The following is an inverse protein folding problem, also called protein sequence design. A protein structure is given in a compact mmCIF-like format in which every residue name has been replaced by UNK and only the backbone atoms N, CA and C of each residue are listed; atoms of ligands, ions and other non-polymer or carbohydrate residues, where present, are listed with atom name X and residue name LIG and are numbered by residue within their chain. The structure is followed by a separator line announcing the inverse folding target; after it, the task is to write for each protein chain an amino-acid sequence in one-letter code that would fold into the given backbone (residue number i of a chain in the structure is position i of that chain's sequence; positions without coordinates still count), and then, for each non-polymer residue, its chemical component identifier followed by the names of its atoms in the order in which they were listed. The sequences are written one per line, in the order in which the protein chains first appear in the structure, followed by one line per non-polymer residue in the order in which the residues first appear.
data_IF_363647200067
#
_entry.id   IF_363647200067
#
_cell.length_a   1.000
_cell.length_b   1.000
_cell.length_c   1.000
_cell.angle_alpha   90.00
_cell.angle_beta   90.00
_cell.angle_gamma   90.00
#
_symmetry.space_group_name_H-M   'P 1'
#
loop_
_entity.id
_entity.type
_entity.pdbx_description
1 polymer ?
#
# COMPACT_ATOMS: atom_id res chain seq x y z
N UNK A 1 28.18 -32.89 33.35
CA UNK A 1 27.50 -33.42 31.51
C UNK A 1 26.13 -32.72 31.33
N UNK A 2 25.54 -31.61 31.95
CA UNK A 2 24.16 -31.72 32.03
C UNK A 2 24.34 -30.20 31.48
N UNK A 3 25.13 -28.89 31.04
CA UNK A 3 25.22 -27.98 30.39
C UNK A 3 25.30 -27.69 29.12
N UNK A 4 25.87 -28.54 28.23
CA UNK A 4 26.12 -28.59 27.00
C UNK A 4 24.97 -29.28 26.03
N UNK A 5 23.77 -29.37 26.26
CA UNK A 5 22.45 -29.55 25.63
C UNK A 5 21.60 -28.86 25.73
N UNK A 6 21.98 -27.47 27.07
CA UNK A 6 20.87 -26.50 26.74
C UNK A 6 20.83 -25.56 25.70
N UNK A 7 22.23 -25.02 25.75
CA UNK A 7 22.75 -24.17 24.88
C UNK A 7 21.41 -23.84 23.34
N UNK A 8 21.91 -24.93 22.30
CA UNK A 8 21.37 -24.84 21.38
C UNK A 8 19.50 -24.71 21.19
N UNK A 9 18.93 -25.17 22.56
CA UNK A 9 17.86 -25.01 22.67
C UNK A 9 17.24 -23.36 23.35
N UNK A 10 17.90 -23.08 24.06
CA UNK A 10 18.44 -20.90 24.48
C UNK A 10 18.46 -20.59 23.18
N UNK A 11 19.11 -20.89 22.01
CA UNK A 11 19.34 -19.72 21.21
C UNK A 11 17.85 -19.81 19.97
N UNK A 12 17.85 -21.42 20.19
CA UNK A 12 16.49 -21.05 19.05
C UNK A 12 15.36 -20.57 19.95
N UNK A 13 15.25 -20.68 21.01
CA UNK A 13 14.11 -19.84 21.69
C UNK A 13 14.27 -18.12 21.46
N UNK A 14 15.44 -17.79 21.90
CA UNK A 14 16.39 -16.35 21.87
C UNK A 14 16.19 -15.73 20.13
N UNK A 15 15.95 -16.80 19.05
CA UNK A 15 15.71 -16.04 18.04
C UNK A 15 14.30 -16.47 17.06
N UNK A 16 13.50 -17.13 18.10
CA UNK A 16 11.69 -16.57 17.62
C UNK A 16 11.62 -15.89 18.55
N UNK A 17 11.67 -15.46 20.18
CA UNK A 17 11.29 -14.21 20.59
C UNK A 17 11.59 -13.25 20.03
N UNK A 18 12.60 -12.71 19.15
CA UNK A 18 13.67 -11.41 18.84
C UNK A 18 12.69 -11.61 17.46
N UNK A 19 12.49 -12.23 16.22
CA UNK A 19 11.11 -12.24 15.44
C UNK A 19 10.13 -12.07 15.39
N UNK A 20 9.39 -12.46 16.88
CA UNK A 20 8.16 -12.05 17.19
C UNK A 20 7.95 -10.78 17.74
N UNK A 21 8.87 -10.27 18.44
CA UNK A 21 9.03 -8.90 18.88
C UNK A 21 8.88 -7.31 17.96
N UNK A 22 10.09 -8.15 16.83
CA UNK A 22 10.66 -7.44 15.65
C UNK A 22 8.72 -7.17 14.60
N UNK A 23 8.12 -8.73 14.47
CA UNK A 23 6.98 -8.67 14.22
C UNK A 23 5.71 -7.60 14.98
N UNK A 24 6.10 -7.81 16.22
CA UNK A 24 4.50 -6.71 16.68
C UNK A 24 5.34 -5.42 16.31
N UNK A 25 6.91 -4.77 16.59
CA UNK A 25 7.16 -3.56 16.13
C UNK A 25 6.44 -3.25 14.80
N UNK A 26 6.82 -3.73 14.01
CA UNK A 26 6.88 -3.51 12.26
C UNK A 26 5.03 -3.89 12.36
N UNK A 27 4.56 -4.40 12.84
CA UNK A 27 2.74 -4.12 12.57
C UNK A 27 2.38 -2.71 13.22
N UNK A 28 3.16 -2.98 14.47
CA UNK A 28 2.68 -1.18 15.25
C UNK A 28 3.15 0.33 14.31
N UNK A 29 4.01 -0.23 13.76
CA UNK A 29 4.46 1.06 12.75
C UNK A 29 3.87 0.94 11.65
N UNK A 30 3.51 0.20 11.08
CA UNK A 30 2.70 -0.04 10.09
C UNK A 30 1.72 0.66 10.33
N UNK A 31 0.25 0.10 11.47
CA UNK A 31 -0.88 0.69 11.63
C UNK A 31 -0.45 2.04 12.33
N UNK A 32 0.48 2.65 12.95
CA UNK A 32 0.02 4.30 13.23
C UNK A 32 0.37 5.41 12.15
N UNK A 33 1.35 4.41 11.03
CA UNK A 33 1.50 4.96 9.42
C UNK A 33 0.22 5.17 8.92
N UNK A 34 -0.62 4.38 8.63
CA UNK A 34 -1.59 3.90 7.84
C UNK A 34 -2.83 4.93 8.33
N UNK A 35 -2.79 4.84 10.02
CA UNK A 35 -3.93 5.56 10.75
C UNK A 35 -3.49 7.35 10.78
N UNK A 36 -1.94 7.94 10.48
CA UNK A 36 -2.07 9.07 10.32
C UNK A 36 -2.34 9.24 8.48
N UNK A 37 -1.88 8.51 7.86
CA UNK A 37 -2.54 8.56 6.32
C UNK A 37 -4.01 8.96 6.20
N UNK A 38 -4.60 8.04 6.65
CA UNK A 38 -6.16 7.71 6.56
C UNK A 38 -7.17 8.79 6.09
N UNK A 39 -6.95 9.85 6.82
CA UNK A 39 -8.08 10.77 6.96
C UNK A 39 -7.33 11.94 4.78
N UNK A 40 -6.50 11.39 4.62
CA UNK A 40 -6.03 12.16 3.06
C UNK A 40 -6.46 11.29 2.27
N UNK A 41 -5.82 9.55 2.21
CA UNK A 41 -6.31 8.79 1.35
C UNK A 41 -8.11 8.36 1.55
N UNK A 42 -8.86 8.67 2.24
CA UNK A 42 -10.20 8.92 2.62
C UNK A 42 -10.74 9.52 1.80
N UNK A 43 -10.06 11.57 1.68
CA UNK A 43 -11.10 12.12 1.06
C UNK A 43 -10.53 11.50 -0.69
N UNK A 44 -9.30 11.39 -1.03
CA UNK A 44 -8.52 10.48 -2.47
C UNK A 44 -10.19 9.41 -3.07
N UNK A 45 -10.21 8.29 -2.07
CA UNK A 45 -11.24 7.52 -2.16
C UNK A 45 -12.39 8.32 -2.06
N UNK A 46 -12.78 9.17 -1.53
CA UNK A 46 -14.41 9.84 -1.87
C UNK A 46 -14.42 10.32 -2.99
N UNK A 47 -13.11 11.40 -3.24
CA UNK A 47 -12.80 12.12 -4.82
C UNK A 47 -12.90 11.15 -5.94
N UNK A 48 -12.47 10.53 -6.07
CA UNK A 48 -11.92 9.32 -7.15
C UNK A 48 -13.54 8.64 -7.17
N UNK A 49 -14.57 8.52 -6.49
CA UNK A 49 -15.87 7.79 -6.16
C UNK A 49 -16.75 8.69 -6.62
N UNK A 50 -16.93 10.22 -6.86
CA UNK A 50 -17.59 11.33 -7.28
C UNK A 50 -17.36 11.81 -8.27
N UNK A 51 -16.13 11.09 -8.86
CA UNK A 51 -16.16 11.80 -9.95
C UNK A 51 -15.47 9.93 -10.80
N UNK A 52 -16.01 9.48 -11.08
CA UNK A 52 -16.19 8.15 -11.75
C UNK A 52 -15.69 8.30 -13.54
N UNK A 53 -14.06 7.70 -13.79
CA UNK A 53 -13.85 7.60 -14.72
C UNK A 53 -13.75 6.06 -15.25
N UNK A 54 -14.03 5.87 -16.72
CA UNK A 54 -14.65 4.85 -17.38
C UNK A 54 -12.81 4.19 -18.08
N UNK A 55 -13.02 3.19 -18.09
CA UNK A 55 -12.11 2.32 -18.50
C UNK A 55 -10.88 3.02 -19.75
N UNK A 56 -9.56 2.76 -19.15
CA UNK A 56 -8.83 3.71 -20.33
C UNK A 56 -8.83 5.22 -20.72
N UNK A 57 -9.60 6.00 -19.35
CA UNK A 57 -9.76 7.40 -19.64
C UNK A 57 -9.79 8.10 -18.77
N UNK A 58 -8.90 7.45 -17.75
CA UNK A 58 -8.67 7.93 -15.69
C UNK A 58 -7.68 8.76 -15.52
N UNK A 59 -7.98 10.63 -16.04
CA UNK A 59 -6.98 10.82 -16.11
C UNK A 59 -6.92 12.02 -14.89
N UNK A 60 -8.43 11.89 -14.12
CA UNK A 60 -8.49 12.59 -13.05
C UNK A 60 -7.54 11.30 -11.69
N UNK A 61 -8.13 11.00 -11.81
CA UNK A 61 -7.76 9.01 -11.20
C UNK A 61 -6.16 9.23 -11.15
N UNK A 62 -6.01 9.15 -12.43
CA UNK A 62 -4.49 9.00 -12.52
C UNK A 62 -3.69 10.38 -12.06
N UNK A 63 -3.97 11.78 -12.13
CA UNK A 63 -3.52 12.26 -11.95
C UNK A 63 -3.40 12.90 -10.53
N UNK A 64 -4.31 12.45 -9.45
CA UNK A 64 -4.71 12.59 -8.15
C UNK A 64 -3.75 11.56 -7.39
N UNK A 65 -3.58 10.46 -7.93
CA UNK A 65 -3.08 9.06 -7.38
C UNK A 65 -1.38 9.67 -7.44
N UNK A 66 -1.25 9.62 -8.79
CA UNK A 66 0.33 9.98 -9.09
C UNK A 66 0.86 11.47 -8.25
N UNK A 67 0.35 12.58 -8.36
CA UNK A 67 0.52 13.97 -7.50
C UNK A 67 0.58 13.38 -5.74
N UNK A 68 -0.34 12.27 -5.46
CA UNK A 68 -0.30 12.04 -3.80
C UNK A 68 1.12 11.29 -3.48
N UNK A 69 1.08 10.41 -4.41
CA UNK A 69 2.82 9.37 -4.20
C UNK A 69 3.75 10.20 -4.60
N UNK A 70 3.91 10.97 -5.44
CA UNK A 70 5.31 11.96 -5.33
C UNK A 70 5.55 12.45 -4.27
N UNK A 71 4.22 13.63 -3.86
CA UNK A 71 4.13 14.55 -2.35
C UNK A 71 4.58 13.23 -1.06
N UNK A 72 4.38 12.11 -1.37
CA UNK A 72 4.73 10.68 -0.28
C UNK A 72 6.18 10.57 -0.69
N UNK A 73 6.99 11.10 -1.28
CA UNK A 73 8.28 10.54 -1.86
C UNK A 73 8.76 9.38 -2.43
N UNK A 74 7.66 8.91 -3.26
CA UNK A 74 7.97 8.14 -4.42
C UNK A 74 8.49 8.57 -5.49
N UNK A 75 8.95 7.66 -6.17
CA UNK A 75 9.85 7.93 -7.68
C UNK A 75 8.35 7.20 -8.63
N UNK A 76 7.40 8.45 -8.85
CA UNK A 76 6.62 8.01 -10.01
C UNK A 76 6.66 8.26 -11.44
N UNK A 77 7.02 6.90 -12.08
CA UNK A 77 6.49 7.13 -13.67
C UNK A 77 5.14 7.06 -13.98
N UNK A 78 4.73 8.19 -14.74
CA UNK A 78 3.29 8.69 -14.97
C UNK A 78 3.37 8.06 -16.38
N UNK A 79 2.13 7.84 -16.79
CA UNK A 79 1.76 6.92 -18.13
C UNK A 79 2.63 5.58 -18.49
N UNK A 80 3.37 4.80 -17.70
CA UNK A 80 4.06 3.66 -18.04
C UNK A 80 3.17 2.70 -18.51
N UNK A 81 4.32 1.96 -19.61
CA UNK A 81 3.72 0.90 -20.42
C UNK A 81 3.01 0.68 -21.56
N UNK A 82 3.05 2.05 -21.80
CA UNK A 82 2.71 2.80 -23.08
C UNK A 82 0.97 3.10 -23.16
N UNK A 83 0.75 3.36 -21.70
CA UNK A 83 -0.40 3.27 -21.22
C UNK A 83 -0.65 4.63 -20.40
N UNK A 84 -1.27 6.21 -21.18
CA UNK A 84 -1.40 6.75 -20.64
C UNK A 84 -1.97 7.41 -19.16
N UNK A 85 -3.18 6.25 -18.63
CA UNK A 85 -3.77 6.32 -17.06
C UNK A 85 -2.97 5.59 -15.90
N UNK A 86 -2.13 4.55 -16.66
CA UNK A 86 -1.47 4.04 -15.83
C UNK A 86 -0.11 4.46 -15.50
N UNK A 87 0.47 4.05 -13.92
CA UNK A 87 1.64 4.30 -13.64
C UNK A 87 2.76 3.22 -12.57
N UNK A 88 3.84 3.39 -12.99
CA UNK A 88 4.58 2.91 -11.34
C UNK A 88 5.09 3.94 -11.03
N UNK A 89 5.03 3.58 -9.01
CA UNK A 89 5.03 4.24 -8.25
C UNK A 89 6.62 3.01 -7.23
N UNK A 90 7.81 3.93 -7.04
CA UNK A 90 8.88 3.12 -6.31
C UNK A 90 9.12 3.96 -5.28
N UNK A 91 9.85 2.79 -4.38
CA UNK A 91 9.86 3.78 -2.94
C UNK A 91 11.23 2.43 -2.08
N UNK A 92 12.47 3.04 -2.21
CA UNK A 92 13.49 2.31 -1.93
C UNK A 92 14.07 3.18 -0.95
N UNK A 93 14.52 2.11 0.42
CA UNK A 93 16.07 2.15 1.00
C UNK A 93 17.05 1.68 1.07
N UNK A 94 17.49 1.26 -0.33
CA UNK A 94 18.77 0.41 -0.85
C UNK A 94 18.59 -0.63 -1.48
N UNK A 95 19.45 -2.09 -1.52
CA UNK A 95 19.60 -3.20 -1.77
C UNK A 95 18.41 -4.22 -0.61
N UNK A 96 18.15 -5.00 -1.14
CA UNK A 96 16.90 -5.59 -0.68
C UNK A 96 16.00 -6.45 -1.80
N UNK A 97 14.46 -6.82 -0.92
CA UNK A 97 13.55 -7.76 -1.66
C UNK A 97 12.88 -6.60 -1.94
N UNK A 98 12.44 -6.93 -3.47
CA UNK A 98 11.08 -6.29 -3.83
C UNK A 98 9.44 -6.65 -4.10
N UNK A 99 8.82 -5.97 -3.36
CA UNK A 99 7.31 -6.16 -3.07
C UNK A 99 6.62 -5.41 -4.16
N UNK A 100 5.76 -5.65 -4.65
CA UNK A 100 4.81 -5.37 -5.61
C UNK A 100 3.37 -4.95 -5.08
N UNK A 101 2.69 -4.03 -4.84
CA UNK A 101 1.04 -3.73 -5.03
C UNK A 101 0.73 -3.72 -6.58
N UNK A 102 -0.74 -4.09 -6.78
CA UNK A 102 -1.44 -3.69 -8.41
C UNK A 102 -2.94 -3.14 -7.68
N UNK A 103 -2.66 -2.30 -8.13
CA UNK A 103 -4.08 -1.22 -7.82
C UNK A 103 -4.64 -0.81 -8.79
N UNK A 104 -6.20 -1.36 -9.13
CA UNK A 104 -7.16 -0.59 -9.72
C UNK A 104 -7.59 0.56 -9.72
N UNK A 105 -8.28 1.15 -10.27
CA UNK A 105 -9.02 2.32 -9.94
C UNK A 105 -10.00 2.95 -11.62
N UNK A 106 -10.37 2.12 -12.35
CA UNK A 106 -11.41 2.26 -12.95
C UNK A 106 -12.82 2.11 -12.75
N UNK A 107 -13.99 2.79 -13.49
CA UNK A 107 -15.20 2.53 -13.07
C UNK A 107 -15.56 1.61 -13.91
N UNK A 108 -16.74 0.68 -13.56
CA UNK A 108 -17.63 -0.08 -14.87
C UNK A 108 -18.62 0.75 -15.27
N UNK A 109 -18.78 0.32 -16.39
CA UNK A 109 -20.23 0.71 -17.16
C UNK A 109 -21.34 0.85 -16.09
N UNK A 110 -22.19 1.77 -16.32
CA UNK A 110 -23.96 1.68 -16.00
C UNK A 110 -23.77 1.78 -14.46
N UNK A 111 -22.70 1.19 -13.65
CA UNK A 111 -22.43 0.85 -11.98
C UNK A 111 -21.87 1.75 -11.27
N UNK A 112 -20.62 2.49 -11.78
CA UNK A 112 -19.66 3.10 -10.92
C UNK A 112 -18.27 2.28 -10.55
N UNK A 113 -17.54 1.97 -9.65
CA UNK A 113 -16.98 1.71 -9.17
C UNK A 113 -17.25 0.31 -8.14
N UNK A 114 -18.81 -0.51 -8.59
CA UNK A 114 -18.93 -1.30 -8.61
C UNK A 114 -19.17 -1.53 -6.81
N UNK A 115 -19.55 -1.16 -6.65
CA UNK A 115 -20.44 -0.73 -5.05
C UNK A 115 -21.92 -0.05 -5.19
N UNK A 116 -22.76 -0.92 -4.41
CA UNK A 116 -23.74 -0.55 -4.57
C UNK A 116 -24.65 1.27 -4.02
N UNK A 117 -24.91 1.48 -4.68
CA UNK A 117 -25.36 2.89 -3.85
C UNK A 117 -26.05 2.48 -2.94
N UNK A 118 -25.64 2.57 -1.59
CA UNK A 118 -26.74 2.74 -0.52
C UNK A 118 -25.87 3.08 0.87
N UNK A 119 -25.83 4.63 1.35
CA UNK A 119 -25.75 4.74 2.51
C UNK A 119 -24.45 4.11 3.73
N UNK A 120 -23.79 4.88 3.59
CA UNK A 120 -23.34 4.98 5.12
C UNK A 120 -22.57 6.55 5.82
N UNK A 121 -23.07 6.65 6.85
CA UNK A 121 -22.74 7.30 7.27
C UNK A 121 -21.85 6.67 8.59
#
# INVERSE_FOLDING_TARGET
MIAAALVPKLTCVLHHQASQDLLVAAKKIIGETIDNVSADLRKISIDLHENPEIGMQEYHAHQVLTDYLEGQGFKVTRSAAGLETAFIAEYSRGEGRRIGFCSEYDALPEIGHGRLSGNIL
#
